data_IF_153429381165
#
_entry.id   IF_153429381165
#
_cell.length_a   1.000
_cell.length_b   1.000
_cell.length_c   1.000
_cell.angle_alpha   90.00
_cell.angle_beta   90.00
_cell.angle_gamma   90.00
#
_symmetry.space_group_name_H-M   'P 1'
#
loop_
_entity.id
_entity.type
_entity.pdbx_description
1 polymer ?
#
# COMPACT_ATOMS: atom_id res chain seq x y z
N UNK A 1 15.63 3.16 18.24
CA UNK A 1 14.29 4.07 18.23
C UNK A 1 12.91 3.10 18.57
N UNK A 2 11.84 3.10 18.87
CA UNK A 2 10.97 2.02 18.47
C UNK A 2 10.17 2.25 17.34
N UNK A 3 10.00 1.24 16.95
CA UNK A 3 9.48 0.98 15.34
C UNK A 3 7.90 0.52 15.75
N UNK A 4 6.97 1.53 15.49
CA UNK A 4 5.41 0.83 15.05
C UNK A 4 5.63 0.89 13.70
N UNK A 5 4.20 0.04 13.59
CA UNK A 5 3.44 0.09 12.21
C UNK A 5 1.81 0.49 12.30
N UNK A 6 1.51 1.92 11.25
CA UNK A 6 0.00 1.55 11.24
C UNK A 6 -0.65 0.84 9.66
N UNK A 7 -1.29 0.12 10.12
CA UNK A 7 -1.56 -0.48 9.15
C UNK A 7 -3.41 -0.21 8.51
N UNK A 8 -3.59 0.50 7.37
CA UNK A 8 -4.49 0.94 6.91
C UNK A 8 -5.59 0.25 6.64
N UNK A 9 -6.54 -0.03 6.80
CA UNK A 9 -7.87 -1.11 6.68
C UNK A 9 -9.15 -0.30 6.51
N UNK A 10 -9.25 0.92 5.91
CA UNK A 10 -10.17 1.54 5.41
C UNK A 10 -10.95 1.40 4.42
N UNK A 11 -10.08 0.58 3.31
CA UNK A 11 -10.90 0.27 1.46
C UNK A 11 -12.17 -0.35 1.78
N UNK A 12 -13.30 0.10 0.71
CA UNK A 12 -14.79 -0.81 0.56
C UNK A 12 -13.92 -2.42 0.09
N UNK A 13 -13.08 -2.14 -0.73
CA UNK A 13 -13.06 -3.47 -1.74
C UNK A 13 -14.06 -3.88 -2.93
N UNK A 14 -14.85 -3.00 -3.20
CA UNK A 14 -15.76 -3.25 -3.94
C UNK A 14 -15.48 -4.10 -5.74
N UNK A 15 -14.32 -3.86 -6.22
CA UNK A 15 -14.04 -4.50 -7.20
C UNK A 15 -13.96 -6.24 -7.16
N UNK A 16 -13.98 -6.30 -5.58
CA UNK A 16 -13.93 -8.41 -4.98
C UNK A 16 -15.27 -8.95 -5.10
N UNK A 17 -16.51 -7.96 -5.36
CA UNK A 17 -18.34 -7.99 -5.12
C UNK A 17 -18.05 -8.84 -6.23
N UNK A 18 -18.42 -10.48 -6.11
CA UNK A 18 -19.50 -10.88 -4.47
C UNK A 18 -18.93 -11.34 -3.62
N UNK A 19 -17.63 -11.29 -3.55
CA UNK A 19 -17.17 -11.68 -2.16
C UNK A 19 -16.85 -10.91 -1.17
N UNK A 20 -16.27 -9.41 -1.57
CA UNK A 20 -16.79 -8.68 -0.94
C UNK A 20 -17.85 -8.09 -0.89
N UNK A 21 -18.52 -7.27 0.72
CA UNK A 21 -19.34 -6.75 0.67
C UNK A 21 -18.93 -5.56 1.82
N UNK A 22 -20.44 -4.71 1.53
CA UNK A 22 -20.32 -3.33 2.83
C UNK A 22 -20.06 -4.16 4.34
N UNK A 23 -20.58 -4.89 5.04
CA UNK A 23 -19.75 -5.63 6.15
C UNK A 23 -18.70 -6.59 5.83
N UNK A 24 -18.06 -6.95 4.79
CA UNK A 24 -16.93 -7.56 4.62
C UNK A 24 -16.22 -6.97 3.69
N UNK A 25 -15.22 -6.07 3.87
CA UNK A 25 -14.58 -5.66 2.64
C UNK A 25 -13.34 -5.99 2.30
N UNK A 26 -12.40 -6.31 1.18
CA UNK A 26 -11.22 -6.74 0.37
C UNK A 26 -10.47 -7.23 1.71
N UNK A 27 -9.59 -6.14 3.15
CA UNK A 27 -8.81 -6.80 3.65
C UNK A 27 -9.19 -7.25 4.80
N UNK A 28 -10.56 -7.86 4.65
CA UNK A 28 -10.71 -8.83 5.77
C UNK A 28 -11.24 -10.09 5.39
N UNK A 29 -10.88 -10.67 4.10
CA UNK A 29 -11.10 -11.81 2.89
C UNK A 29 -10.00 -12.73 2.54
N UNK A 30 -10.03 -13.68 2.92
CA UNK A 30 -9.11 -14.95 2.59
C UNK A 30 -9.36 -14.69 1.47
N UNK A 31 -8.01 -14.44 0.50
CA UNK A 31 -7.79 -14.24 -0.80
C UNK A 31 -6.68 -15.76 -0.91
N UNK A 32 -6.31 -15.96 -0.32
CA UNK A 32 -5.29 -17.22 -0.54
C UNK A 32 -5.39 -18.65 0.10
N UNK A 33 -4.38 -19.41 -0.08
CA UNK A 33 -4.67 -20.88 -0.03
C UNK A 33 -4.65 -21.39 1.44
N UNK A 34 -3.98 -20.55 2.55
CA UNK A 34 -3.83 -20.24 3.93
C UNK A 34 -4.83 -20.11 4.67
N UNK A 35 -6.16 -19.88 4.35
CA UNK A 35 -7.31 -19.29 5.08
C UNK A 35 -6.95 -18.01 5.56
N UNK A 36 -6.18 -17.35 5.98
CA UNK A 36 -5.70 -16.02 6.38
C UNK A 36 -6.27 -14.62 5.67
N UNK A 37 -6.72 -13.72 6.49
CA UNK A 37 -7.48 -12.74 5.79
C UNK A 37 -6.22 -12.41 5.45
N UNK A 38 -6.49 -10.74 4.41
CA UNK A 38 -5.01 -10.58 4.22
C UNK A 38 -4.62 -9.37 5.23
N UNK A 39 -5.35 -8.80 6.08
CA UNK A 39 -5.29 -7.82 7.19
C UNK A 39 -4.34 -8.95 8.45
N UNK A 40 -4.51 -10.15 8.23
CA UNK A 40 -3.76 -11.02 9.38
C UNK A 40 -2.48 -11.21 8.76
N UNK A 41 -2.42 -11.60 7.07
CA UNK A 41 -1.20 -11.69 6.64
C UNK A 41 -0.52 -10.58 6.44
N UNK A 42 -0.71 -9.21 6.98
CA UNK A 42 -0.05 -7.65 6.99
C UNK A 42 0.30 -7.89 8.59
N UNK A 43 -0.47 -7.79 9.44
CA UNK A 43 0.33 -8.32 10.33
C UNK A 43 1.25 -9.47 10.46
N UNK A 44 1.10 -10.19 10.53
CA UNK A 44 1.67 -11.84 10.78
C UNK A 44 3.05 -11.08 10.12
N UNK A 45 3.59 -10.74 8.79
CA UNK A 45 4.53 -10.34 8.15
C UNK A 45 5.20 -9.38 8.74
N UNK A 46 5.07 -8.37 9.24
CA UNK A 46 5.88 -7.51 10.28
C UNK A 46 5.71 -8.04 12.01
N UNK A 47 5.12 -8.46 12.50
CA UNK A 47 5.49 -9.08 13.69
C UNK A 47 7.08 -9.41 13.68
N UNK A 48 7.88 -9.74 13.25
CA UNK A 48 9.44 -10.35 13.23
C UNK A 48 10.01 -8.92 13.68
N UNK A 49 9.67 -7.78 13.12
CA UNK A 49 10.13 -6.65 13.66
C UNK A 49 9.18 -5.25 14.31
N UNK A 50 8.01 -5.71 14.36
CA UNK A 50 7.06 -4.92 15.08
C UNK A 50 6.42 -5.64 16.37
N UNK A 51 6.35 -5.54 17.58
CA UNK A 51 5.97 -6.05 18.71
C UNK A 51 4.34 -6.18 18.21
N UNK A 52 3.48 -6.90 18.53
CA UNK A 52 1.88 -6.33 18.69
C UNK A 52 1.62 -5.35 19.13
N UNK A 53 1.95 -4.92 20.28
CA UNK A 53 1.61 -4.24 21.19
C UNK A 53 2.23 -2.34 20.35
N UNK A 54 2.67 -2.53 19.16
CA UNK A 54 3.36 -1.45 18.88
C UNK A 54 2.55 -0.96 17.43
N UNK A 55 1.46 -2.46 16.84
CA UNK A 55 0.81 -1.68 15.88
C UNK A 55 -0.50 -1.50 16.31
N UNK A 56 -0.88 -0.35 15.35
CA UNK A 56 -2.26 0.06 14.97
C UNK A 56 -2.70 -0.14 13.75
N UNK A 57 -4.05 -0.56 13.56
CA UNK A 57 -4.92 -0.63 12.30
C UNK A 57 -5.72 0.75 12.64
N UNK A 58 -6.04 1.20 11.58
CA UNK A 58 -6.55 2.85 11.04
C UNK A 58 -7.93 1.42 10.28
N UNK A 59 -9.01 1.72 10.73
CA UNK A 59 -10.28 1.19 9.92
C UNK A 59 -11.56 2.20 9.89
N UNK A 60 -12.68 1.81 9.25
CA UNK A 60 -13.89 2.48 9.53
C UNK A 60 -14.42 2.15 10.90
N UNK A 61 -15.38 2.90 11.48
CA UNK A 61 -16.44 2.58 12.98
C UNK A 61 -16.80 1.27 12.60
N UNK A 62 -17.66 0.81 11.43
CA UNK A 62 -17.97 -0.27 11.40
C UNK A 62 -17.25 -1.74 11.29
N UNK A 63 -15.98 -1.34 11.42
CA UNK A 63 -15.46 -3.07 11.03
C UNK A 63 -14.22 -2.48 12.43
N UNK A 64 -14.61 -2.09 13.47
CA UNK A 64 -13.62 -2.72 14.74
C UNK A 64 -14.14 -4.03 15.05
N UNK A 65 -15.11 -4.43 15.18
CA UNK A 65 -15.25 -5.98 15.64
C UNK A 65 -14.67 -6.80 14.51
N UNK A 66 -14.67 -6.66 13.81
CA UNK A 66 -13.93 -7.80 12.25
C UNK A 66 -12.86 -7.57 12.61
N UNK A 67 -11.96 -6.17 12.65
CA UNK A 67 -10.62 -6.12 13.84
C UNK A 67 -10.50 -6.96 14.69
N UNK A 68 -10.82 -6.85 15.42
CA UNK A 68 -10.58 -7.59 16.63
C UNK A 68 -11.21 -9.10 16.73
N UNK A 69 -12.02 -9.41 15.88
CA UNK A 69 -12.38 -10.68 15.52
C UNK A 69 -10.81 -11.37 15.00
N UNK A 70 -10.63 -10.79 13.90
CA UNK A 70 -9.21 -10.96 13.01
C UNK A 70 -7.95 -11.12 14.15
N UNK A 71 -7.95 -10.22 15.01
CA UNK A 71 -6.77 -10.14 16.00
C UNK A 71 -7.18 -10.14 17.02
N UNK A 72 -7.07 -10.93 17.76
CA UNK A 72 -7.64 -11.09 18.93
C UNK A 72 -6.76 -10.77 19.79
N UNK A 73 -5.13 -10.27 19.68
CA UNK A 73 -3.96 -9.66 20.47
C UNK A 73 -3.84 -8.62 19.95
N UNK A 74 -3.99 -7.82 19.45
CA UNK A 74 -4.15 -6.26 19.54
C UNK A 74 -5.11 -5.57 20.26
N UNK A 75 -4.01 -4.52 20.67
CA UNK A 75 -4.65 -3.38 22.13
C UNK A 75 -6.05 -3.01 21.77
N UNK A 76 -6.72 -3.06 22.19
CA UNK A 76 -8.22 -2.18 21.73
C UNK A 76 -7.90 -0.38 21.63
N UNK A 77 -7.43 0.28 22.52
CA UNK A 77 -6.65 1.47 22.03
C UNK A 77 -5.65 1.65 20.69
N UNK A 78 -5.55 0.57 20.28
CA UNK A 78 -4.19 0.53 19.22
C UNK A 78 -5.62 0.43 17.58
N UNK A 79 -6.89 -0.15 18.07
CA UNK A 79 -7.59 -0.19 17.10
C UNK A 79 -8.61 1.53 16.61
N UNK A 80 -7.73 2.30 15.06
CA UNK A 80 -8.28 3.61 15.36
C UNK A 80 -9.50 4.06 14.22
N UNK A 81 -10.35 4.04 14.91
CA UNK A 81 -11.49 4.25 13.71
C UNK A 81 -11.94 5.22 13.76
N UNK A 82 -11.70 5.66 12.15
CA UNK A 82 -12.35 6.84 11.43
C UNK A 82 -13.75 6.96 11.29
N UNK A 83 -14.71 7.59 11.49
CA UNK A 83 -15.87 8.35 11.95
C UNK A 83 -16.26 7.95 9.99
N UNK A 84 -15.63 8.99 9.41
CA UNK A 84 -15.77 8.80 7.74
C UNK A 84 -14.53 8.47 7.27
N UNK A 85 -14.75 7.95 6.15
CA UNK A 85 -12.79 7.96 5.20
C UNK A 85 -12.79 9.31 4.81
N UNK A 86 -11.32 9.43 5.04
CA UNK A 86 -11.17 10.78 4.18
C UNK A 86 -9.96 10.66 3.41
N UNK A 87 -9.52 9.49 2.79
CA UNK A 87 -7.93 8.87 2.07
C UNK A 87 -7.01 8.78 3.25
N UNK A 88 -6.04 9.00 2.96
CA UNK A 88 -4.37 8.20 3.40
C UNK A 88 -3.76 9.08 4.62
N UNK A 89 -4.26 10.83 4.02
CA UNK A 89 -3.28 11.84 4.44
C UNK A 89 -4.40 11.89 6.13
N UNK A 90 -5.67 11.93 6.68
CA UNK A 90 -6.36 11.83 7.75
C UNK A 90 -5.91 10.82 8.66
N UNK A 91 -5.78 9.75 8.02
CA UNK A 91 -5.97 8.29 8.08
C UNK A 91 -4.25 8.05 9.15
N UNK A 92 -2.89 8.97 8.07
CA UNK A 92 -1.87 8.58 8.78
C UNK A 92 -1.48 9.76 9.80
N UNK A 93 -2.25 10.70 9.50
CA UNK A 93 -2.38 11.54 10.31
C UNK A 93 -2.94 11.24 11.86
N UNK A 94 -3.98 10.79 11.84
CA UNK A 94 -4.27 10.03 13.01
C UNK A 94 -3.66 9.09 13.66
N UNK A 95 -2.96 8.14 12.74
CA UNK A 95 -2.26 7.49 13.36
C UNK A 95 -0.76 7.93 14.03
N UNK A 96 0.00 9.05 13.84
CA UNK A 96 0.87 9.46 13.92
C UNK A 96 0.92 10.26 15.24
N UNK A 97 -0.66 10.70 15.82
CA UNK A 97 -0.99 11.90 16.91
C UNK A 97 -1.24 10.72 18.26
N UNK A 98 -1.91 9.44 17.67
CA UNK A 98 -1.92 8.40 18.89
C UNK A 98 -0.34 7.80 18.92
N UNK A 99 0.25 6.97 18.25
CA UNK A 99 1.83 6.98 18.22
C UNK A 99 2.61 8.21 18.98
N UNK A 100 2.69 9.53 18.79
CA UNK A 100 3.07 10.48 19.41
C UNK A 100 2.79 10.20 20.52
N UNK A 101 1.25 10.15 20.95
CA UNK A 101 0.66 10.38 22.70
C UNK A 101 1.11 9.04 23.40
N UNK A 102 1.34 8.31 22.52
CA UNK A 102 1.98 6.73 23.23
C UNK A 102 2.92 6.47 23.23
N UNK A 103 4.09 6.47 22.83
CA UNK A 103 5.37 6.37 22.28
C UNK A 103 6.80 7.42 22.44
N UNK A 104 5.99 8.71 22.09
CA UNK A 104 6.77 9.87 21.85
C UNK A 104 7.22 9.52 20.62
N UNK A 105 8.45 10.41 20.41
CA UNK A 105 9.04 9.54 18.83
C UNK A 105 9.34 8.22 18.64
N UNK A 106 9.02 7.89 17.42
CA UNK A 106 9.28 6.29 17.13
C UNK A 106 9.15 6.35 15.63
N UNK A 107 9.79 5.62 15.04
CA UNK A 107 9.86 5.31 13.46
C UNK A 107 8.18 4.68 13.02
N UNK A 108 7.69 5.07 12.49
CA UNK A 108 6.17 4.89 11.63
C UNK A 108 6.11 3.79 10.18
N UNK A 109 6.12 2.54 10.56
CA UNK A 109 5.93 1.86 9.00
C UNK A 109 4.11 2.45 9.03
N UNK A 110 4.23 2.70 7.43
CA UNK A 110 2.63 2.79 7.02
C UNK A 110 2.27 1.74 5.86
N UNK A 111 1.64 0.85 5.93
CA UNK A 111 1.04 0.31 5.11
C UNK A 111 -0.25 -0.27 4.68
N UNK A 112 -0.22 -1.00 3.81
CA UNK A 112 -1.85 -0.89 3.32
C UNK A 112 -2.11 -2.76 3.73
N UNK A 113 -3.49 -2.96 4.13
CA UNK A 113 -3.98 -3.88 5.03
C UNK A 113 -3.96 -5.14 3.86
N UNK A 114 -4.45 -4.68 2.60
CA UNK A 114 -4.64 -5.60 1.56
C UNK A 114 -4.08 -5.87 0.21
N UNK A 115 -2.26 -5.53 0.60
CA UNK A 115 -1.07 -5.75 -0.56
C UNK A 115 -0.71 -7.27 -0.05
N UNK A 116 -0.76 -8.36 -1.16
CA UNK A 116 -0.22 -9.49 -1.54
C UNK A 116 1.63 -8.76 -1.28
N UNK A 117 2.20 -9.66 -0.68
CA UNK A 117 3.81 -9.78 -0.85
C UNK A 117 3.92 -11.42 -1.09
N UNK A 118 5.03 -11.71 -1.27
CA UNK A 118 4.98 -13.46 -1.43
C UNK A 118 6.32 -13.61 -1.10
N UNK A 119 7.55 -12.70 -1.08
CA UNK A 119 8.42 -13.03 -0.39
C UNK A 119 8.84 -11.91 1.17
N UNK A 120 8.26 -12.39 2.16
CA UNK A 120 8.38 -11.91 3.57
C UNK A 120 9.68 -11.94 3.87
N UNK A 121 10.62 -12.60 3.82
CA UNK A 121 11.77 -12.30 4.39
C UNK A 121 12.98 -11.22 3.57
N UNK A 122 12.76 -11.04 2.22
CA UNK A 122 13.65 -9.85 1.39
C UNK A 122 12.98 -8.67 1.90
N UNK A 123 11.17 -8.59 2.00
CA UNK A 123 9.93 -7.48 2.57
C UNK A 123 10.91 -7.00 3.86
N UNK A 124 10.75 -7.63 4.51
CA UNK A 124 11.61 -7.24 6.26
C UNK A 124 13.02 -6.87 6.20
N UNK A 125 13.88 -7.53 5.49
CA UNK A 125 14.71 -6.60 4.74
C UNK A 125 14.95 -5.39 4.22
N UNK A 126 14.04 -4.70 3.26
CA UNK A 126 13.81 -3.72 2.70
C UNK A 126 13.35 -3.12 3.93
N UNK A 127 12.22 -3.29 4.74
CA UNK A 127 11.54 -2.36 5.42
C UNK A 127 13.09 -2.00 6.68
N UNK A 128 13.69 -2.82 7.03
CA UNK A 128 14.57 -2.62 8.33
C UNK A 128 15.86 -1.50 8.10
N UNK A 129 16.11 -1.62 6.14
CA UNK A 129 16.85 -0.40 5.11
C UNK A 129 16.24 0.88 5.38
N UNK A 130 14.48 0.37 5.50
CA UNK A 130 13.89 2.04 5.07
C UNK A 130 13.92 2.60 6.77
N UNK A 131 14.07 1.52 7.99
CA UNK A 131 14.22 2.36 9.23
C UNK A 131 15.45 3.17 9.14
N UNK A 132 16.37 2.69 8.75
CA UNK A 132 17.95 3.30 9.20
C UNK A 132 17.89 4.57 8.02
N UNK A 133 17.45 4.54 6.87
CA UNK A 133 17.38 5.94 6.26
C UNK A 133 16.01 6.85 6.83
N UNK A 134 15.11 6.47 7.48
CA UNK A 134 14.28 7.23 7.99
C UNK A 134 14.46 7.89 9.22
N UNK A 135 15.67 6.67 10.28
CA UNK A 135 15.84 7.44 11.20
C UNK A 135 16.91 8.71 11.09
N UNK A 136 17.47 9.02 10.29
CA UNK A 136 18.45 10.30 9.64
C UNK A 136 17.69 11.34 9.27
N UNK A 137 17.90 12.31 10.00
CA UNK A 137 17.21 13.89 9.92
C UNK A 137 15.50 13.77 9.80
N UNK A 138 15.36 14.44 8.78
CA UNK A 138 14.06 14.26 8.38
C UNK A 138 13.17 13.62 7.29
N UNK A 139 14.19 12.24 7.04
CA UNK A 139 13.82 11.41 5.79
C UNK A 139 12.48 11.32 5.62
N UNK A 140 11.80 10.99 4.61
CA UNK A 140 10.81 10.72 4.27
C UNK A 140 10.97 9.35 3.43
N UNK A 141 10.85 8.12 4.15
CA UNK A 141 11.11 7.12 3.09
C UNK A 141 9.83 6.44 2.62
N UNK A 142 9.99 6.03 0.85
CA UNK A 142 8.94 5.30 0.43
C UNK A 142 9.41 3.73 -0.28
N UNK A 143 8.53 2.85 -0.15
CA UNK A 143 9.33 1.06 -0.79
C UNK A 143 8.70 1.54 -2.36
N UNK A 144 9.34 1.78 -3.39
CA UNK A 144 9.42 1.54 -5.13
C UNK A 144 9.49 0.55 -5.25
N UNK A 145 8.47 0.17 -6.26
CA UNK A 145 8.48 -1.10 -7.07
C UNK A 145 8.60 -1.44 -8.54
N UNK A 146 9.72 -1.86 -9.02
CA UNK A 146 10.32 -2.32 -10.33
C UNK A 146 9.21 -2.14 -11.13
N UNK A 147 8.28 -1.39 -12.45
CA UNK A 147 7.47 -1.78 -13.12
C UNK A 147 8.10 -2.61 -14.01
N UNK A 148 6.98 -3.70 -14.34
CA UNK A 148 7.04 -4.58 -15.52
C UNK A 148 6.42 -5.07 -16.39
N UNK A 149 5.19 -3.82 -16.57
CA UNK A 149 4.25 -3.63 -17.52
C UNK A 149 3.89 -2.26 -17.31
N UNK A 150 3.02 -1.48 -18.05
CA UNK A 150 2.48 -0.11 -18.13
C UNK A 150 1.26 0.09 -17.47
N UNK A 151 1.08 -0.04 -15.87
CA UNK A 151 -0.09 -0.08 -15.02
C UNK A 151 -0.12 1.50 -15.16
N UNK A 152 -1.63 1.42 -15.01
CA UNK A 152 -2.42 3.11 -15.18
C UNK A 152 -3.05 3.36 -13.90
N UNK A 153 -3.52 2.62 -13.07
CA UNK A 153 -4.07 2.86 -11.75
C UNK A 153 -3.24 2.80 -10.95
N UNK A 154 -1.47 3.17 -10.76
CA UNK A 154 -0.67 2.78 -9.78
C UNK A 154 0.45 4.87 -9.94
N UNK A 155 0.59 5.14 -8.98
CA UNK A 155 1.85 5.98 -8.87
C UNK A 155 2.96 5.71 -9.26
N UNK A 156 3.71 6.66 -9.88
CA UNK A 156 5.01 6.61 -10.73
C UNK A 156 5.93 7.36 -9.53
N UNK A 157 6.47 6.99 -9.27
CA UNK A 157 8.14 7.78 -8.35
C UNK A 157 9.40 7.62 -9.54
N UNK A 158 9.48 8.98 -9.83
CA UNK A 158 10.56 9.22 -10.66
C UNK A 158 12.11 9.11 -9.65
N UNK A 159 13.06 8.81 -10.01
CA UNK A 159 14.34 8.35 -9.51
C UNK A 159 15.59 9.72 -9.89
N UNK A 160 15.84 10.87 -8.78
CA UNK A 160 16.48 11.49 -9.36
C UNK A 160 18.07 10.88 -9.93
N UNK A 161 18.58 11.40 -11.07
CA UNK A 161 19.47 11.34 -11.70
C UNK A 161 21.05 10.90 -10.59
N UNK A 162 20.75 11.62 -9.57
CA UNK A 162 22.62 11.77 -9.06
C UNK A 162 21.82 10.75 -7.33
N UNK A 163 22.64 9.70 -7.50
CA UNK A 163 22.56 9.17 -6.63
C UNK A 163 23.53 10.07 -4.92
N UNK A 164 22.38 9.30 -3.69
CA UNK A 164 22.62 10.16 -2.71
C UNK A 164 24.06 9.89 -2.14
N UNK A 165 25.17 10.60 -2.35
CA UNK A 165 26.41 10.44 -1.43
C UNK A 165 26.33 10.93 -0.24
N UNK A 166 26.63 9.74 0.77
CA UNK A 166 26.82 9.54 2.19
C UNK A 166 27.54 10.97 2.31
N UNK A 167 26.78 12.29 3.51
CA UNK A 167 27.68 13.21 3.44
C UNK A 167 27.90 12.68 5.23
N UNK A 168 29.36 12.08 5.33
CA UNK A 168 30.05 11.47 6.32
C UNK A 168 31.52 11.39 5.48
N UNK A 169 32.32 12.39 5.39
CA UNK A 169 33.46 12.40 5.53
C UNK A 169 34.34 13.00 4.51
N UNK A 170 34.20 15.08 4.41
CA UNK A 170 35.14 16.26 3.98
C UNK A 170 35.28 16.98 5.10
N UNK A 171 36.03 16.66 6.19
CA UNK A 171 37.04 17.73 6.71
C UNK A 171 38.08 16.96 6.77
N UNK A 172 38.78 18.08 5.42
CA UNK A 172 40.95 18.18 5.33
C UNK A 172 41.46 17.04 4.08
N UNK A 173 41.69 17.54 3.66
CA UNK A 173 42.44 17.64 2.92
C UNK A 173 43.06 18.49 1.90
N UNK A 174 43.43 19.61 1.95
CA UNK A 174 43.71 20.47 1.25
C UNK A 174 45.80 19.94 0.20
N UNK A 175 45.43 20.02 -1.07
CA UNK A 175 46.44 19.17 -1.68
C UNK A 175 46.40 19.35 -3.29
N UNK A 176 47.20 20.60 -4.01
CA UNK A 176 46.90 20.91 -5.34
C UNK A 176 47.54 19.84 -6.12
N UNK A 177 46.72 18.95 -7.33
CA UNK A 177 47.41 20.19 -8.69
C UNK A 177 46.79 19.33 -9.67
N UNK A 178 46.36 20.00 -10.95
CA UNK A 178 45.78 19.99 -12.31
C UNK A 178 46.11 18.90 -13.28
N UNK A 179 45.77 18.64 -13.65
CA UNK A 179 45.71 18.83 -15.56
C UNK A 179 44.52 17.88 -16.28
N UNK A 180 44.32 18.95 -17.72
CA UNK A 180 43.43 18.37 -18.78
C UNK A 180 43.35 16.96 -19.02
N UNK A 181 42.34 16.93 -19.99
CA UNK A 181 42.26 15.81 -20.67
C UNK A 181 40.60 15.58 -21.25
N UNK A 182 40.38 16.39 -22.33
CA UNK A 182 38.84 15.82 -23.11
C UNK A 182 38.04 14.90 -22.84
N UNK A 183 36.87 15.17 -23.19
CA UNK A 183 35.89 14.59 -23.91
C UNK A 183 35.81 12.82 -24.50
N UNK A 184 34.82 11.95 -24.23
CA UNK A 184 33.61 10.85 -25.22
C UNK A 184 32.85 10.92 -24.44
N UNK A 185 31.93 10.88 -25.41
CA UNK A 185 30.66 9.68 -25.46
C UNK A 185 29.88 9.35 -24.36
N UNK A 186 28.90 9.67 -25.04
CA UNK A 186 27.47 9.60 -24.30
C UNK A 186 26.68 8.15 -24.68
N UNK A 187 27.48 6.84 -24.40
CA UNK A 187 26.36 5.40 -24.32
C UNK A 187 25.80 5.82 -23.01
N UNK A 188 24.35 5.09 -23.18
CA UNK A 188 23.60 5.03 -22.21
C UNK A 188 24.07 3.47 -21.12
N UNK A 189 24.79 3.80 -20.28
CA UNK A 189 25.36 3.02 -19.34
C UNK A 189 24.25 1.81 -18.61
N UNK A 190 24.11 0.71 -18.44
CA UNK A 190 22.77 0.12 -18.18
C UNK A 190 22.54 0.01 -16.59
N UNK A 191 21.42 0.10 -16.05
CA UNK A 191 21.18 0.40 -14.58
C UNK A 191 21.97 -0.30 -13.49
N UNK A 192 22.56 -1.46 -13.98
CA UNK A 192 23.49 -2.23 -13.18
C UNK A 192 24.39 -1.86 -12.54
N UNK A 193 25.10 -0.63 -13.23
CA UNK A 193 26.56 -0.11 -13.28
C UNK A 193 26.45 1.00 -12.48
N UNK A 194 25.05 1.76 -11.87
CA UNK A 194 24.97 3.07 -11.50
C UNK A 194 25.24 2.94 -10.25
N UNK A 195 26.19 2.54 -9.40
CA UNK A 195 26.76 2.67 -7.98
C UNK A 195 27.16 3.52 -7.03
N UNK A 196 26.11 4.36 -6.21
CA UNK A 196 27.21 4.82 -4.92
C UNK A 196 26.39 5.06 -3.67
N UNK A 197 26.81 5.02 -2.43
CA UNK A 197 26.60 4.48 -1.53
C UNK A 197 25.88 3.30 -1.09
N UNK A 198 26.67 1.81 -1.69
CA UNK A 198 25.67 0.60 -0.87
C UNK A 198 25.41 0.68 0.61
N UNK A 199 24.20 0.55 0.98
CA UNK A 199 23.80 0.22 1.97
C UNK A 199 24.14 -1.39 1.95
N UNK A 200 24.31 -2.29 2.63
CA UNK A 200 24.39 -3.87 3.06
C UNK A 200 23.47 -4.43 2.13
N UNK A 201 21.94 -3.67 1.65
CA UNK A 201 21.32 -4.45 1.11
C UNK A 201 20.65 -4.08 -0.17
N UNK A 202 20.60 -2.99 -0.36
CA UNK A 202 20.48 -2.36 -1.73
C UNK A 202 20.64 -0.85 -2.07
N UNK A 203 19.85 -0.12 -2.76
CA UNK A 203 20.08 1.31 -3.59
C UNK A 203 19.28 2.36 -2.86
N UNK A 204 19.60 3.10 -2.20
CA UNK A 204 18.62 3.90 -1.73
C UNK A 204 18.58 5.43 -2.84
N UNK A 205 17.71 5.68 -3.27
CA UNK A 205 17.31 6.56 -4.48
C UNK A 205 16.95 7.93 -3.88
N UNK A 206 17.38 9.17 -4.16
CA UNK A 206 16.44 10.40 -3.93
C UNK A 206 15.32 10.19 -4.74
N UNK A 207 14.29 10.40 -4.46
CA UNK A 207 12.74 10.93 -5.36
C UNK A 207 12.89 12.26 -5.88
N UNK A 208 12.83 12.37 -7.48
CA UNK A 208 12.69 13.14 -7.91
C UNK A 208 11.44 13.98 -8.20
N UNK A 209 10.13 13.73 -8.48
CA UNK A 209 9.15 13.25 -8.09
C UNK A 209 7.83 12.06 -8.45
N UNK A 210 6.99 12.19 -8.22
CA UNK A 210 5.91 11.42 -7.91
C UNK A 210 4.72 12.26 -9.39
N UNK A 211 4.47 10.99 -10.05
CA UNK A 211 3.32 10.89 -10.88
C UNK A 211 2.17 9.68 -10.65
N UNK A 212 1.02 10.35 -10.47
CA UNK A 212 -0.46 9.39 -9.74
C UNK A 212 -1.03 9.34 -11.29
N UNK A 213 -1.15 7.88 -11.11
CA UNK A 213 -2.17 7.90 -12.64
C UNK A 213 -2.41 8.07 -14.21
N UNK A 214 -0.69 7.88 -14.82
CA UNK A 214 -0.37 8.52 -15.46
C UNK A 214 -1.26 7.93 -16.95
N UNK A 215 -1.72 8.31 -18.18
CA UNK A 215 -2.08 7.83 -18.96
C UNK A 215 -1.19 6.89 -19.54
N UNK A 216 -1.99 5.94 -20.71
CA UNK A 216 -1.22 4.62 -21.07
C UNK A 216 -0.10 4.90 -22.05
N UNK A 217 0.27 5.93 -22.68
CA UNK A 217 1.64 6.63 -23.26
C UNK A 217 2.60 7.23 -22.27
N UNK A 218 2.22 7.59 -21.58
CA UNK A 218 3.27 8.30 -20.24
C UNK A 218 3.61 7.00 -19.78
N UNK A 219 2.81 6.03 -19.05
CA UNK A 219 3.48 4.78 -18.46
C UNK A 219 3.96 3.44 -19.40
N UNK A 220 3.84 3.77 -20.54
CA UNK A 220 4.79 2.90 -20.99
C UNK A 220 6.00 3.47 -21.57
N UNK A 221 6.52 4.76 -21.55
CA UNK A 221 7.50 5.59 -21.59
C UNK A 221 8.74 5.32 -20.20
N UNK A 222 7.91 5.56 -18.97
CA UNK A 222 8.09 5.32 -17.57
C UNK A 222 9.04 3.85 -17.39
N UNK A 223 7.68 3.24 -18.27
CA UNK A 223 8.86 1.62 -17.73
C UNK A 223 10.09 1.46 -18.29
N UNK A 224 9.65 1.50 -20.04
CA UNK A 224 10.61 1.29 -20.90
C UNK A 224 12.10 2.62 -20.48
N UNK A 225 12.14 3.76 -20.43
CA UNK A 225 12.77 4.39 -19.33
C UNK A 225 13.66 3.95 -18.09
N UNK A 226 13.24 3.07 -17.46
CA UNK A 226 13.80 2.30 -16.33
C UNK A 226 13.99 3.05 -14.68
N UNK A 227 13.84 4.36 -15.41
CA UNK A 227 13.79 4.92 -13.95
C UNK A 227 12.83 5.52 -13.11
N UNK A 228 11.47 4.82 -13.50
CA UNK A 228 10.60 4.93 -12.38
C UNK A 228 10.14 3.94 -12.11
N UNK A 229 9.67 3.85 -10.61
CA UNK A 229 9.14 2.82 -9.75
C UNK A 229 7.41 2.85 -9.54
N UNK A 230 6.74 1.59 -9.47
CA UNK A 230 5.56 2.21 -8.69
C UNK A 230 5.56 2.40 -7.62
N UNK A 231 4.73 3.14 -7.40
CA UNK A 231 4.34 3.68 -5.75
C UNK A 231 3.96 3.26 -5.10
N UNK A 232 4.40 2.13 -4.16
CA UNK A 232 3.57 1.46 -3.63
C UNK A 232 2.62 1.55 -2.56
N UNK A 233 2.64 2.79 -2.09
CA UNK A 233 1.85 3.21 -0.70
C UNK A 233 2.34 2.91 0.79
N UNK A 234 3.59 2.11 0.69
CA UNK A 234 4.30 2.04 1.93
C UNK A 234 5.22 2.77 2.23
N UNK A 235 5.25 3.32 3.66
CA UNK A 235 5.99 4.14 3.64
C UNK A 235 6.71 4.18 5.12
N UNK A 236 7.97 4.97 5.28
CA UNK A 236 8.53 4.76 6.78
C UNK A 236 9.13 5.99 6.87
N UNK A 237 8.85 6.78 8.58
CA UNK A 237 9.40 8.15 8.67
C UNK A 237 9.47 8.34 9.81
N UNK A 238 9.71 9.14 10.80
CA UNK A 238 9.91 9.65 12.02
C UNK A 238 8.54 10.28 12.20
N UNK A 239 7.64 9.74 13.46
CA UNK A 239 6.40 10.27 13.59
C UNK A 239 6.44 12.14 13.64
N UNK A 240 7.90 12.72 14.37
CA UNK A 240 7.44 13.94 14.49
C UNK A 240 8.20 15.01 12.87
N UNK A 241 8.89 13.60 11.80
CA UNK A 241 8.70 13.96 10.35
C UNK A 241 7.31 13.97 9.63
N UNK A 242 6.85 13.35 9.87
CA UNK A 242 5.32 13.30 9.12
C UNK A 242 4.68 14.43 9.86
N UNK A 243 4.54 14.75 11.17
CA UNK A 243 3.43 15.51 11.62
C UNK A 243 4.04 17.19 11.26
N UNK A 244 5.59 17.19 11.27
CA UNK A 244 6.05 18.69 10.80
C UNK A 244 5.63 19.17 9.27
N UNK A 245 5.75 18.17 8.16
CA UNK A 245 5.15 17.96 6.73
C UNK A 245 3.22 17.99 6.34
N UNK A 246 3.22 17.58 7.48
CA UNK A 246 1.29 18.04 7.54
C UNK A 246 1.48 19.09 7.89
N UNK A 247 2.09 19.50 8.91
CA UNK A 247 1.88 21.44 9.30
C UNK A 247 2.04 22.14 8.36
N UNK A 248 3.13 21.82 7.41
CA UNK A 248 3.63 22.83 6.76
C UNK A 248 2.83 22.88 5.20
N UNK A 249 2.21 21.76 5.05
CA UNK A 249 1.49 21.21 3.62
C UNK A 249 -0.05 21.55 3.57
N UNK A 250 -0.89 20.82 5.27
CA UNK A 250 -1.99 20.89 5.34
C UNK A 250 -1.63 21.28 6.80
N UNK A 251 -2.05 22.57 6.70
CA UNK A 251 -1.92 23.19 8.09
C UNK A 251 -3.36 23.36 9.11
N UNK A 252 -4.15 22.98 8.14
CA UNK A 252 -5.75 23.14 8.85
C UNK A 252 -5.77 21.75 9.46
N UNK A 253 -5.81 20.38 8.84
CA UNK A 253 -5.80 19.58 9.30
C UNK A 253 -4.50 18.72 10.22
N UNK A 254 -3.55 20.01 10.79
CA UNK A 254 -2.69 19.52 11.66
C UNK A 254 -3.13 19.97 12.98
N UNK A 255 -3.81 21.48 12.70
CA UNK A 255 -4.53 22.04 13.94
C UNK A 255 -5.69 21.08 14.36
N UNK A 256 -6.59 20.59 13.42
CA UNK A 256 -7.71 19.73 13.49
C UNK A 256 -6.63 18.50 14.57
N UNK A 257 -6.08 17.69 14.18
CA UNK A 257 -4.84 16.51 14.53
C UNK A 257 -4.35 16.67 15.89
N UNK A 258 -4.28 18.30 16.27
CA UNK A 258 -3.50 18.33 18.21
C UNK A 258 -5.00 18.40 18.83
N UNK A 259 -5.82 18.78 18.36
CA UNK A 259 -7.43 18.97 19.07
C UNK A 259 -7.42 17.23 19.16
N UNK A 260 -7.59 16.66 18.58
CA UNK A 260 -7.69 14.58 18.78
C UNK A 260 -6.63 14.45 19.68
N UNK A 261 -5.20 15.04 19.45
CA UNK A 261 -4.43 13.83 20.33
C UNK A 261 -4.48 14.49 22.00
N UNK A 262 -4.91 15.93 21.81
CA UNK A 262 -5.20 16.53 23.40
C UNK A 262 -6.46 15.54 23.72
N UNK A 263 -7.16 14.91 23.36
CA UNK A 263 -7.95 14.13 23.54
C UNK A 263 -7.91 12.54 23.32
N UNK A 264 -7.29 11.78 23.33
CA UNK A 264 -6.62 10.61 23.15
C UNK A 264 -6.13 10.38 24.14
N UNK A 265 -7.21 9.01 24.70
CA UNK A 265 -7.08 8.75 26.01
C UNK A 265 -8.18 9.28 27.44
N UNK A 266 -8.97 9.68 26.56
CA UNK A 266 -9.77 10.51 27.41
C UNK A 266 -11.40 9.95 27.09
N UNK A 267 -12.39 10.02 27.70
CA UNK A 267 -13.52 10.08 27.91
C UNK A 267 -14.70 10.49 26.08
N UNK A 268 -13.72 11.54 26.42
CA UNK A 268 -14.52 12.73 24.88
C UNK A 268 -13.64 12.23 23.71
N UNK A 269 -12.66 11.65 23.61
CA UNK A 269 -11.53 10.71 22.44
C UNK A 269 -13.05 10.88 21.00
N UNK A 270 -13.29 10.19 21.13
CA UNK A 270 -14.86 9.39 20.21
C UNK A 270 -15.21 11.02 19.66
N UNK A 271 -15.98 11.59 20.58
CA UNK A 271 -16.94 12.82 20.18
C UNK A 271 -16.35 13.77 19.74
N UNK A 272 -14.81 14.22 19.97
CA UNK A 272 -13.74 15.23 19.61
C UNK A 272 -13.12 14.59 18.06
N UNK A 273 -13.19 13.61 17.99
CA UNK A 273 -12.32 12.25 16.55
C UNK A 273 -14.22 12.64 15.62
N UNK A 274 -14.95 12.66 15.83
CA UNK A 274 -16.25 12.81 15.07
C UNK A 274 -16.46 14.04 14.83
N UNK A 275 -16.38 14.82 15.61
CA UNK A 275 -16.55 16.49 14.98
C UNK A 275 -14.93 16.79 14.05
N UNK A 276 -14.08 16.27 14.51
CA UNK A 276 -12.75 16.80 13.58
C UNK A 276 -13.29 16.11 12.29
N UNK A 277 -13.41 14.45 12.10
CA UNK A 277 -13.52 14.48 10.90
C UNK A 277 -14.09 14.64 10.14
N UNK A 278 -15.05 14.60 10.71
CA UNK A 278 -16.73 15.71 9.52
C UNK A 278 -16.10 16.41 9.09
N UNK A 279 -15.06 17.58 9.28
CA UNK A 279 -14.72 18.62 8.86
C UNK A 279 -13.76 18.54 8.04
N UNK A 280 -12.62 17.55 8.06
CA UNK A 280 -11.23 17.34 7.41
C UNK A 280 -11.55 17.05 6.13
N UNK A 281 -11.15 17.86 5.17
CA UNK A 281 -10.56 17.92 3.75
C UNK A 281 -10.48 16.52 3.38
N UNK A 282 -10.60 15.16 2.47
CA UNK A 282 -10.56 13.72 1.70
C UNK A 282 -9.11 14.25 1.41
N UNK A 283 -7.87 13.99 1.36
CA UNK A 283 -6.71 14.56 1.28
C UNK A 283 -5.74 12.96 0.73
N UNK A 284 -4.79 12.51 -0.03
CA UNK A 284 -4.25 11.41 -0.07
C UNK A 284 -3.06 11.96 0.37
N UNK A 285 -1.81 11.24 0.78
CA UNK A 285 -0.50 11.57 1.47
C UNK A 285 0.24 11.72 0.50
N UNK A 286 -0.01 11.32 -0.92
CA UNK A 286 0.74 11.12 -1.79
C UNK A 286 0.46 12.76 -2.40
N UNK A 287 -0.69 13.06 -3.04
CA UNK A 287 -0.80 14.74 -2.98
C UNK A 287 -0.68 15.89 -1.96
N UNK A 288 -1.29 15.20 -0.82
CA UNK A 288 -1.12 16.20 0.25
C UNK A 288 0.07 16.20 0.57
N UNK A 289 1.56 15.37 0.50
CA UNK A 289 2.54 15.82 1.44
C UNK A 289 3.54 15.61 0.38
N UNK A 290 3.67 14.09 -0.30
CA UNK A 290 4.86 13.68 -1.00
C UNK A 290 5.49 14.37 -2.12
N UNK A 291 4.48 14.30 -2.84
CA UNK A 291 4.34 15.78 -3.95
C UNK A 291 5.24 16.90 -3.32
N UNK A 292 5.11 17.43 -2.33
CA UNK A 292 5.58 18.40 -2.31
C UNK A 292 6.85 18.63 -1.00
N UNK A 293 7.13 17.64 -0.23
CA UNK A 293 8.20 17.21 0.60
C UNK A 293 9.23 17.51 -0.32
N UNK A 294 10.38 17.70 1.01
CA UNK A 294 12.25 17.92 0.56
C UNK A 294 12.50 16.32 1.37
N UNK A 295 13.61 15.78 0.90
CA UNK A 295 14.41 14.77 1.29
C UNK A 295 13.10 13.20 1.65
N UNK A 296 12.79 12.95 0.14
CA UNK A 296 11.94 12.16 0.15
C UNK A 296 13.24 11.03 -0.70
N UNK A 297 12.59 9.70 -0.14
CA UNK A 297 14.05 8.69 -0.62
C UNK A 297 13.22 7.54 -0.60
N UNK A 298 13.33 6.85 -1.67
CA UNK A 298 12.76 5.49 -2.14
C UNK A 298 13.84 4.16 -2.07
N UNK A 299 13.40 2.79 -2.03
CA UNK A 299 14.37 1.87 -1.48
C UNK A 299 13.15 0.74 -3.07
N UNK A 300 13.95 0.46 -3.66
CA UNK A 300 13.56 -0.35 -4.86
C UNK A 300 13.17 -1.87 -3.82
N UNK A 301 11.65 -2.32 -3.92
CA UNK A 301 11.71 -3.51 -3.49
C UNK A 301 11.19 -4.79 -4.67
N UNK A 302 11.96 -5.96 -4.29
CA UNK A 302 11.69 -7.18 -5.78
C UNK A 302 11.23 -8.47 -4.83
N UNK A 303 10.08 -8.22 -4.00
CA UNK A 303 9.56 -9.07 -2.70
C UNK A 303 8.15 -9.77 -3.50
N UNK A 304 7.92 -9.26 -4.68
CA UNK A 304 6.41 -9.96 -5.41
C UNK A 304 5.31 -9.28 -4.62
N UNK A 305 5.29 -7.88 -4.74
CA UNK A 305 4.21 -7.33 -4.54
C UNK A 305 3.03 -7.19 -5.10
N UNK A 306 1.81 -7.25 -5.04
CA UNK A 306 0.68 -7.03 -5.83
C UNK A 306 -0.32 -6.08 -4.98
N UNK A 307 -1.01 -4.65 -5.28
CA UNK A 307 -1.87 -4.76 -4.55
C UNK A 307 -2.97 -5.22 -4.85
N UNK A 308 -3.56 -6.35 -5.32
CA UNK A 308 -4.65 -7.28 -5.31
C UNK A 308 -5.67 -6.27 -5.71
N UNK A 309 -5.80 -5.41 -6.71
CA UNK A 309 -6.67 -4.30 -7.02
C UNK A 309 -8.01 -5.06 -7.60
N UNK A 310 -7.61 -5.94 -8.23
CA UNK A 310 -9.01 -6.61 -9.06
C UNK A 310 -8.68 -8.40 -8.72
N UNK A 311 -10.33 -9.09 -9.29
CA UNK A 311 -9.85 -10.47 -9.73
C UNK A 311 -8.92 -11.04 -10.80
N UNK A 312 -8.49 -10.05 -11.50
CA UNK A 312 -7.09 -10.44 -12.50
C UNK A 312 -5.95 -10.47 -11.83
N UNK A 313 -5.98 -10.18 -10.54
CA UNK A 313 -4.60 -9.92 -10.05
C UNK A 313 -4.89 -11.01 -9.17
N UNK A 314 -6.19 -12.06 -8.94
CA UNK A 314 -5.88 -13.16 -7.39
C UNK A 314 -5.67 -14.15 -8.84
N UNK A 315 -6.01 -14.01 -10.18
CA UNK A 315 -5.19 -15.01 -10.98
C UNK A 315 -3.54 -14.78 -11.11
N UNK A 316 -3.09 -13.90 -11.25
CA UNK A 316 -1.69 -13.83 -11.30
C UNK A 316 -1.30 -13.92 -9.85
N UNK A 317 -2.09 -14.24 -8.60
CA UNK A 317 -1.58 -15.20 -7.56
C UNK A 317 -1.72 -16.19 -6.95
N UNK A 318 -2.25 -16.94 -7.82
CA UNK A 318 -2.29 -18.28 -7.72
C UNK A 318 -1.92 -18.63 -8.99
N UNK A 319 -1.36 -20.33 -8.98
CA UNK A 319 -0.89 -21.33 -9.93
C UNK A 319 -2.17 -21.87 -10.73
N UNK A 320 -2.19 -21.50 -12.19
CA UNK A 320 -2.63 -21.94 -13.54
C UNK A 320 -2.39 -23.57 -13.96
N UNK A 321 -3.74 -24.20 -14.10
CA UNK A 321 -3.17 -25.53 -14.62
C UNK A 321 -3.21 -25.48 -16.27
N UNK A 322 -3.05 -26.59 -16.70
CA UNK A 322 -1.91 -26.55 -18.39
C UNK A 322 -2.99 -25.73 -19.11
N UNK A 323 -4.11 -25.46 -18.95
CA UNK A 323 -5.01 -24.93 -19.78
C UNK A 323 -5.00 -23.45 -19.38
N UNK A 324 -4.17 -22.76 -18.46
CA UNK A 324 -3.94 -21.48 -18.32
C UNK A 324 -5.33 -20.94 -17.07
N UNK A 325 -5.98 -22.06 -16.67
CA UNK A 325 -7.21 -21.91 -15.18
C UNK A 325 -6.44 -21.72 -14.18
N UNK A 326 -7.16 -20.32 -13.58
CA UNK A 326 -6.93 -20.25 -11.87
C UNK A 326 -8.63 -20.88 -11.39
N UNK A 327 -8.59 -22.14 -10.57
CA UNK A 327 -9.54 -22.80 -9.96
C UNK A 327 -9.48 -22.74 -8.56
N UNK A 328 -10.37 -22.31 -7.47
CA UNK A 328 -10.60 -22.97 -6.31
C UNK A 328 -12.10 -23.19 -5.85
N UNK A 329 -12.08 -24.78 -5.24
CA UNK A 329 -13.65 -24.51 -4.74
C UNK A 329 -13.60 -25.47 -5.70
N UNK A 330 -15.33 -26.44 -5.16
CA UNK A 330 -15.41 -27.69 -6.88
C UNK A 330 -15.82 -26.82 -7.82
N UNK A 331 -14.72 -27.33 -8.41
CA UNK A 331 -14.54 -26.88 -9.97
C UNK A 331 -14.51 -28.36 -11.51
N UNK A 332 -15.71 -28.25 -11.55
CA UNK A 332 -15.68 -28.85 -12.96
C UNK A 332 -15.30 -28.68 -14.26
N UNK A 333 -14.32 -28.54 -14.88
CA UNK A 333 -14.19 -27.37 -16.34
C UNK A 333 -13.87 -28.45 -17.33
N UNK A 334 -14.39 -28.25 -18.51
CA UNK A 334 -14.29 -28.91 -19.73
C UNK A 334 -13.90 -28.25 -20.90
N UNK A 335 -12.83 -27.93 -21.75
CA UNK A 335 -12.86 -27.66 -22.76
C UNK A 335 -13.18 -25.81 -22.26
N UNK A 336 -11.97 -25.64 -21.55
CA UNK A 336 -12.09 -23.98 -20.70
C UNK A 336 -10.84 -23.72 -20.75
N UNK A 337 -10.47 -22.54 -20.63
CA UNK A 337 -9.29 -22.16 -20.98
C UNK A 337 -8.94 -20.58 -20.09
N UNK A 338 -7.75 -20.13 -19.71
CA UNK A 338 -7.59 -18.28 -19.32
C UNK A 338 -8.82 -18.51 -18.63
N UNK A 339 -9.57 -19.02 -17.77
CA UNK A 339 -10.14 -18.60 -16.78
C UNK A 339 -9.62 -18.51 -15.40
N UNK A 340 -10.50 -17.89 -14.45
CA UNK A 340 -10.41 -17.40 -13.06
C UNK A 340 -12.23 -17.88 -12.41
N UNK A 341 -11.87 -18.80 -11.85
CA UNK A 341 -12.92 -19.60 -11.49
C UNK A 341 -13.10 -19.70 -9.58
N UNK A 342 -13.81 -19.07 -8.58
CA UNK A 342 -13.95 -19.31 -8.22
C UNK A 342 -15.27 -19.12 -7.18
N UNK A 343 -14.87 -20.38 -6.64
CA UNK A 343 -16.19 -21.31 -5.57
C UNK A 343 -16.47 -21.71 -4.48
N UNK A 344 -17.19 -22.21 -3.43
CA UNK A 344 -17.60 -22.81 -2.12
C UNK A 344 -17.00 -24.19 -2.96
N UNK A 345 -17.75 -25.27 -1.72
CA UNK A 345 -18.17 -26.86 -1.66
C UNK A 345 -19.29 -26.67 -2.89
N UNK A 346 -20.35 -25.70 -3.42
CA UNK A 346 -21.08 -25.92 -4.78
C UNK A 346 -20.49 -26.26 -5.87
N UNK A 347 -20.74 -27.38 -6.63
CA UNK A 347 -20.22 -27.30 -7.72
C UNK A 347 -20.67 -26.43 -8.90
N UNK A 348 -19.62 -25.76 -9.21
CA UNK A 348 -19.90 -25.34 -10.73
C UNK A 348 -18.94 -26.08 -11.66
N UNK A 349 -20.01 -26.59 -12.55
CA UNK A 349 -19.45 -27.30 -14.04
C UNK A 349 -19.33 -26.35 -15.09
N UNK A 350 -18.53 -26.17 -15.93
CA UNK A 350 -18.11 -24.77 -17.15
C UNK A 350 -17.85 -25.34 -18.18
N UNK A 351 -17.98 -25.67 -19.18
CA UNK A 351 -17.89 -26.30 -20.61
C UNK A 351 -17.37 -25.10 -21.69
N UNK A 352 -16.41 -25.37 -22.32
CA UNK A 352 -16.15 -24.46 -23.89
C UNK A 352 -16.58 -23.20 -23.88
N UNK A 353 -15.60 -22.95 -22.40
CA UNK A 353 -15.28 -21.15 -23.00
C UNK A 353 -14.11 -21.03 -22.44
N UNK A 354 -13.64 -19.42 -22.24
CA UNK A 354 -12.19 -19.18 -22.46
C UNK A 354 -12.31 -17.65 -21.78
N UNK A 355 -11.48 -17.30 -21.18
CA UNK A 355 -11.17 -15.91 -20.68
C UNK A 355 -12.28 -15.22 -19.94
N UNK A 356 -13.30 -15.97 -18.67
CA UNK A 356 -13.71 -15.73 -18.15
C UNK A 356 -13.35 -15.62 -16.06
N UNK A 357 -14.25 -14.21 -16.05
CA UNK A 357 -14.37 -14.53 -14.45
C UNK A 357 -15.33 -14.97 -13.70
N UNK A 358 -15.27 -16.25 -12.97
CA UNK A 358 -16.54 -16.76 -12.48
C UNK A 358 -16.30 -17.05 -10.96
N UNK A 359 -17.52 -16.01 -10.32
CA UNK A 359 -17.03 -16.33 -8.47
C UNK A 359 -18.50 -16.53 -7.95
N UNK A 360 -18.78 -17.31 -7.73
CA UNK A 360 -19.66 -17.88 -7.21
C UNK A 360 -19.92 -17.86 -5.02
N UNK A 361 -20.88 -16.97 -4.37
CA UNK A 361 -20.92 -17.21 -3.28
C UNK A 361 -22.54 -17.99 -2.83
N UNK A 362 -22.73 -17.27 -1.45
CA UNK A 362 -24.26 -18.44 -1.22
C UNK A 362 -24.93 -18.44 -1.81
N UNK A 363 -25.16 -16.39 -2.11
CA UNK A 363 -26.01 -15.62 -2.58
C UNK A 363 -25.92 -14.90 -3.79
N UNK A 364 -24.54 -14.83 -4.53
CA UNK A 364 -24.61 -14.47 -6.12
C UNK A 364 -23.52 -15.09 -6.74
N UNK A 365 -23.66 -15.24 -7.84
CA UNK A 365 -22.66 -15.49 -8.61
C UNK A 365 -22.48 -14.43 -9.52
N UNK A 366 -21.31 -13.88 -9.67
CA UNK A 366 -20.32 -13.00 -11.16
C UNK A 366 -20.12 -13.63 -11.78
N UNK A 367 -20.61 -13.55 -13.09
CA UNK A 367 -19.83 -14.00 -14.66
C UNK A 367 -19.61 -13.00 -15.11
N UNK A 368 -18.41 -12.73 -15.71
CA UNK A 368 -17.91 -11.88 -16.46
C UNK A 368 -16.62 -12.14 -17.70
N UNK A 369 -16.46 -11.38 -18.59
CA UNK A 369 -15.11 -11.57 -19.01
C UNK A 369 -13.85 -10.86 -18.31
N UNK A 370 -13.13 -11.19 -18.24
CA UNK A 370 -11.78 -10.85 -18.08
C UNK A 370 -11.52 -9.22 -17.90
N UNK A 371 -11.95 -8.54 -18.80
CA UNK A 371 -11.75 -7.49 -19.73
C UNK A 371 -13.18 -6.34 -18.71
N UNK A 372 -14.15 -7.81 -18.86
CA UNK A 372 -15.23 -6.93 -18.20
C UNK A 372 -15.56 -6.48 -16.56
N UNK A 373 -13.80 -6.74 -15.69
CA UNK A 373 -14.24 -7.02 -14.82
C UNK A 373 -14.32 -5.50 -14.03
N UNK A 374 -14.03 -4.87 -14.88
CA UNK A 374 -14.04 -2.69 -14.76
C UNK A 374 -15.47 -2.71 -14.32
N UNK A 375 -16.28 -3.51 -15.51
CA UNK A 375 -18.03 -3.09 -14.73
C UNK A 375 -18.83 -3.65 -13.86
N UNK A 376 -18.12 -4.51 -12.83
CA UNK A 376 -18.87 -4.53 -11.35
C UNK A 376 -19.06 -3.28 -10.47
N UNK A 377 -18.98 -2.29 -10.65
CA UNK A 377 -18.69 -0.98 -10.11
C UNK A 377 -20.16 -0.80 -10.86
N UNK A 378 -21.10 -0.59 -11.91
CA UNK A 378 -21.68 -0.89 -12.56
C UNK A 378 -23.17 -1.79 -12.12
N UNK A 379 -22.62 -3.24 -12.13
CA UNK A 379 -23.22 -3.77 -10.93
C UNK A 379 -23.91 -3.09 -10.11
N UNK A 380 -22.92 -2.84 -9.07
CA UNK A 380 -22.88 -2.70 -7.77
C UNK A 380 -24.06 -1.36 -7.97
N UNK A 381 -23.50 -0.22 -8.86
CA UNK A 381 -25.00 0.85 -8.99
C UNK A 381 -26.00 0.50 -9.51
N UNK A 382 -26.55 -0.39 -10.15
CA UNK A 382 -27.50 -1.28 -10.63
C UNK A 382 -28.30 -1.47 -9.50
N UNK A 383 -27.47 -2.41 -8.19
CA UNK A 383 -28.06 -2.70 -6.75
C UNK A 383 -28.30 -1.95 -6.02
N UNK A 384 -27.37 -0.86 -5.75
CA UNK A 384 -28.36 0.40 -5.47
C UNK A 384 -29.80 1.21 -5.52
N UNK A 385 -29.64 1.08 -7.10
CA UNK A 385 -30.75 1.74 -8.08
C UNK A 385 -32.21 0.72 -7.46
N UNK A 386 -32.13 -0.42 -8.06
CA UNK A 386 -33.05 -1.41 -7.26
C UNK A 386 -33.39 -1.98 -6.03
N UNK A 387 -32.65 -1.19 -4.74
CA UNK A 387 -32.71 -1.24 -3.37
C UNK A 387 -32.21 -2.77 -2.93
N UNK A 388 -31.31 -3.26 -3.68
CA UNK A 388 -31.06 -4.66 -2.94
C UNK A 388 -29.94 -4.71 -2.39
N UNK A 389 -29.64 -4.12 -1.17
CA UNK A 389 -29.25 -3.54 -0.95
C UNK A 389 -28.34 -4.78 0.21
N UNK A 390 -29.00 -5.99 0.13
CA UNK A 390 -28.65 -7.44 0.85
C UNK A 390 -27.33 -8.04 0.09
N UNK A 391 -27.29 -7.63 -1.19
CA UNK A 391 -26.16 -7.93 -1.99
C UNK A 391 -24.50 -7.14 -2.43
N UNK A 392 -24.89 -5.88 -1.43
CA UNK A 392 -23.80 -5.29 -1.14
C UNK A 392 -22.90 -5.21 -0.38
#
# INVERSE_FOLDING_TARGET
MKITALIMAGGRGERFWPKSRKHLPKQFLSLTKDGKTMLQLTVERVLPIVPMEHIFVATGQNYRDLVHEQLPNILEENILCEPVGKNTAPCIGLGAVHIEKKFGEALMLVLASDHMIRDGVHFLEVLKEACIVAEKNKNLVTIGIRPNYPETGYGYIKLAQTECAQDSAKERDNGKDGRNGNGLDKTSIPLSSRTSAVSPLGHVYSVECFTEKPDPVSAKQYVESGNYLWNSGMFVWKVSSILENIKNFLPGMYHDLKVVQKAVGTDQEQEILEQVFSGLSSVSIDYGVMERAKHIYTIPGDFGWDDVGSWLAVGRMKEADENGNVTEGNILAVDTKDCILQGGQKLIAIAGVQELVVVDTEDATLICSKDGTNQIKMILEQLRQRKQENYL
#
